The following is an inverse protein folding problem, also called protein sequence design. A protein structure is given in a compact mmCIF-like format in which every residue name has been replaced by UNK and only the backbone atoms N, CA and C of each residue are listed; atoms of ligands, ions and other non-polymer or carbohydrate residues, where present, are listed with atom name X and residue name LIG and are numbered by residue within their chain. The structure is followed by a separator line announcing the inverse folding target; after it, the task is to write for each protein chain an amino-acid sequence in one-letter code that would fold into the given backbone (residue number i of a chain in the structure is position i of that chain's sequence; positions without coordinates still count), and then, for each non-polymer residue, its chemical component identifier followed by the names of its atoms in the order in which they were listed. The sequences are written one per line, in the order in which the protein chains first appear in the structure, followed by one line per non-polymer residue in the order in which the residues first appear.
data_IF_803429523786
#
_entry.id   IF_803429523786
#
_cell.length_a   1.000
_cell.length_b   1.000
_cell.length_c   1.000
_cell.angle_alpha   90.00
_cell.angle_beta   90.00
_cell.angle_gamma   90.00
#
_symmetry.space_group_name_H-M   'P 1'
#
loop_
_entity.id
_entity.type
_entity.pdbx_description
1 polymer ?
#
# COMPACT_ATOMS: atom_id res chain seq x y z
N UNK A 1 -28.71 18.03 11.52
CA UNK A 1 -29.73 17.79 10.58
C UNK A 1 -30.17 16.65 11.61
N UNK A 2 -31.89 17.04 11.74
CA UNK A 2 -32.94 16.10 12.57
C UNK A 2 -32.96 14.87 12.51
N UNK A 3 -33.41 14.16 13.61
CA UNK A 3 -33.47 12.54 13.46
C UNK A 3 -34.62 12.17 12.22
N UNK A 4 -35.34 13.12 12.60
CA UNK A 4 -36.06 12.64 11.37
C UNK A 4 -35.72 12.58 9.65
N UNK A 5 -34.96 13.27 9.50
CA UNK A 5 -34.49 13.61 8.15
C UNK A 5 -32.90 12.32 8.13
N UNK A 6 -32.70 12.06 8.99
CA UNK A 6 -32.02 10.64 9.01
C UNK A 6 -32.75 9.55 8.67
N UNK A 7 -33.71 9.47 9.19
CA UNK A 7 -34.23 8.26 9.47
C UNK A 7 -35.21 8.16 7.63
N UNK A 8 -35.43 9.43 7.37
CA UNK A 8 -35.67 9.21 6.01
C UNK A 8 -35.09 9.07 4.99
N UNK A 9 -33.54 9.50 5.13
CA UNK A 9 -32.85 9.12 4.26
C UNK A 9 -32.46 7.73 4.73
N UNK A 10 -31.97 7.08 5.03
CA UNK A 10 -31.61 5.63 5.40
C UNK A 10 -32.91 4.69 5.26
N UNK A 11 -34.13 4.98 5.36
CA UNK A 11 -35.14 4.50 4.86
C UNK A 11 -34.96 4.93 2.99
N UNK A 12 -35.05 5.77 2.44
CA UNK A 12 -34.98 5.90 1.24
C UNK A 12 -33.83 4.84 0.66
N UNK A 13 -32.60 4.77 1.17
CA UNK A 13 -31.36 4.29 0.93
C UNK A 13 -31.93 2.86 0.85
N UNK A 14 -32.60 2.13 1.75
CA UNK A 14 -32.83 1.01 2.22
C UNK A 14 -33.82 0.29 0.59
N UNK A 15 -35.14 1.35 0.17
CA UNK A 15 -36.24 0.86 -0.71
C UNK A 15 -35.53 0.97 -2.21
N UNK A 16 -34.10 1.95 -2.04
CA UNK A 16 -33.56 2.19 -3.62
C UNK A 16 -32.93 0.65 -3.41
N UNK A 17 -31.83 -0.14 -2.50
CA UNK A 17 -31.68 -0.86 -2.59
C UNK A 17 -32.41 -2.13 -3.00
N UNK A 18 -33.48 -2.30 -2.26
CA UNK A 18 -34.19 -3.37 -2.27
C UNK A 18 -34.85 -3.40 -3.48
N UNK A 19 -34.93 -2.44 -4.29
CA UNK A 19 -35.57 -2.11 -5.59
C UNK A 19 -34.33 -2.45 -6.81
N UNK A 20 -33.35 -2.44 -6.66
CA UNK A 20 -32.24 -2.89 -7.57
C UNK A 20 -31.96 -4.19 -7.11
N UNK A 21 -31.95 -5.22 -6.29
CA UNK A 21 -31.78 -6.33 -6.34
C UNK A 21 -33.53 -6.91 -6.65
N UNK A 22 -34.18 -6.73 -6.59
CA UNK A 22 -35.71 -6.95 -7.08
C UNK A 22 -35.47 -6.92 -8.32
N UNK A 23 -35.23 -5.89 -9.39
CA UNK A 23 -34.78 -5.66 -10.94
C UNK A 23 -33.35 -6.61 -11.24
N UNK A 24 -32.38 -7.19 -9.98
CA UNK A 24 -31.50 -7.80 -10.83
C UNK A 24 -31.31 -9.04 -10.16
N UNK A 25 -32.23 -10.15 -9.58
CA UNK A 25 -32.18 -10.87 -8.93
C UNK A 25 -31.46 -11.15 -8.03
N UNK A 26 -31.36 -10.29 -7.15
CA UNK A 26 -30.91 -10.07 -5.85
C UNK A 26 -29.05 -10.27 -6.05
N UNK A 27 -28.65 -10.04 -7.04
CA UNK A 27 -26.81 -9.45 -7.65
C UNK A 27 -27.39 -7.80 -8.13
N UNK A 28 -25.84 -7.15 -7.65
CA UNK A 28 -25.82 -5.82 -8.24
C UNK A 28 -25.08 -5.89 -9.14
N UNK A 29 -25.22 -5.92 -10.60
CA UNK A 29 -24.24 -6.27 -11.68
C UNK A 29 -23.25 -4.61 -11.82
N UNK A 30 -21.89 -4.94 -12.06
CA UNK A 30 -20.76 -3.90 -12.02
C UNK A 30 -21.09 -3.05 -13.00
N UNK A 31 -21.68 -3.19 -14.44
CA UNK A 31 -22.10 -2.97 -15.48
C UNK A 31 -23.55 -2.16 -15.84
N UNK A 32 -24.34 -1.89 -14.45
CA UNK A 32 -25.29 -1.16 -15.01
C UNK A 32 -25.40 0.20 -14.44
N UNK A 33 -25.33 1.61 -15.03
CA UNK A 33 -24.91 2.62 -15.28
C UNK A 33 -26.04 3.16 -13.71
N UNK A 34 -27.44 2.38 -14.28
CA UNK A 34 -28.60 2.77 -13.85
C UNK A 34 -28.67 2.95 -11.87
N UNK A 35 -28.37 1.66 -11.83
CA UNK A 35 -28.15 1.00 -10.19
C UNK A 35 -27.03 1.80 -9.64
N UNK A 36 -25.66 2.34 -10.88
CA UNK A 36 -24.96 3.06 -9.88
C UNK A 36 -25.61 4.60 -9.89
N UNK A 37 -26.31 5.24 -10.90
CA UNK A 37 -27.04 6.58 -10.69
C UNK A 37 -27.73 6.56 -9.86
N UNK A 38 -28.53 5.96 -9.23
CA UNK A 38 -29.49 5.73 -8.38
C UNK A 38 -28.99 5.28 -6.32
N UNK A 39 -28.11 4.54 -6.53
CA UNK A 39 -27.47 4.00 -5.38
C UNK A 39 -26.73 4.98 -4.92
N UNK A 40 -25.50 5.63 -5.58
CA UNK A 40 -24.14 6.50 -4.66
C UNK A 40 -24.47 7.32 -4.21
N UNK A 41 -25.86 8.28 -4.85
CA UNK A 41 -25.59 9.77 -4.77
C UNK A 41 -26.68 9.17 -3.17
N UNK A 42 -27.44 8.60 -2.72
CA UNK A 42 -28.04 8.54 -1.49
C UNK A 42 -27.30 7.86 -0.35
N UNK A 43 -25.97 6.88 -0.77
CA UNK A 43 -24.84 6.20 -0.43
C UNK A 43 -24.01 7.16 0.28
N UNK A 44 -23.31 8.54 -0.53
CA UNK A 44 -22.93 9.37 0.17
C UNK A 44 -23.78 10.40 1.05
N UNK A 45 -24.94 10.35 0.89
CA UNK A 45 -25.43 11.19 2.27
C UNK A 45 -25.42 10.85 3.25
N UNK A 46 -25.54 8.87 3.38
CA UNK A 46 -25.33 8.69 4.31
C UNK A 46 -23.74 8.24 5.16
N UNK A 47 -23.08 8.44 4.08
CA UNK A 47 -21.37 8.36 4.68
C UNK A 47 -21.34 9.96 5.40
N UNK A 48 -21.61 10.96 4.78
CA UNK A 48 -21.55 12.44 5.50
C UNK A 48 -22.27 12.36 6.85
N UNK A 49 -23.43 11.75 6.78
CA UNK A 49 -24.00 11.34 8.25
C UNK A 49 -23.21 10.56 9.35
N UNK A 50 -22.60 10.17 9.09
CA UNK A 50 -21.57 8.91 9.71
C UNK A 50 -20.20 9.91 10.08
N UNK A 51 -19.56 10.25 8.99
CA UNK A 51 -18.12 11.39 9.14
C UNK A 51 -18.91 12.81 8.69
N UNK A 52 -18.91 13.76 9.25
CA UNK A 52 -19.26 14.99 8.81
C UNK A 52 -17.87 15.50 8.31
N UNK A 53 -17.48 16.15 7.39
CA UNK A 53 -16.53 16.88 6.42
C UNK A 53 -16.01 17.89 7.28
N UNK A 54 -16.81 18.58 8.21
CA UNK A 54 -15.10 18.96 9.24
C UNK A 54 -14.63 18.08 10.54
N UNK A 55 -14.68 16.79 10.54
CA UNK A 55 -13.77 15.74 11.09
C UNK A 55 -12.62 15.37 10.06
N UNK A 56 -13.37 15.29 8.42
CA UNK A 56 -12.03 15.15 7.29
C UNK A 56 -11.30 15.96 7.71
N UNK A 57 -10.87 17.02 8.38
CA UNK A 57 -9.73 18.33 8.38
C UNK A 57 -8.65 18.11 9.48
N UNK A 58 -9.46 17.17 10.45
CA UNK A 58 -8.35 16.41 11.84
C UNK A 58 -7.80 15.25 11.91
N UNK A 59 -7.83 14.32 10.16
CA UNK A 59 -7.82 13.25 9.67
C UNK A 59 -6.14 12.74 10.66
N UNK A 60 -6.05 12.54 12.15
CA UNK A 60 -5.05 11.63 12.77
C UNK A 60 -5.51 10.43 13.85
N UNK A 61 -6.60 10.95 14.60
CA UNK A 61 -6.78 10.36 15.92
C UNK A 61 -7.81 10.17 15.72
N UNK A 62 -9.07 10.42 15.37
CA UNK A 62 -10.29 10.82 16.39
C UNK A 62 -11.51 10.21 15.45
N UNK A 63 -11.10 9.62 14.21
CA UNK A 63 -12.35 9.35 13.54
C UNK A 63 -12.56 7.94 13.62
N UNK A 64 -11.34 7.28 14.80
CA UNK A 64 -12.33 5.73 14.94
C UNK A 64 -13.16 5.85 15.78
N UNK A 65 -13.93 6.59 16.14
CA UNK A 65 -14.91 6.90 17.69
C UNK A 65 -16.48 7.43 17.70
N UNK A 66 -16.93 7.80 15.68
CA UNK A 66 -18.02 8.09 16.06
C UNK A 66 -18.60 7.67 14.94
N UNK A 67 -19.81 6.68 15.07
CA UNK A 67 -20.42 5.92 14.42
C UNK A 67 -19.69 4.81 13.29
N UNK A 68 -19.51 3.56 13.52
CA UNK A 68 -18.77 2.83 12.54
C UNK A 68 -19.49 2.72 11.60
N UNK A 69 -18.67 2.01 10.09
CA UNK A 69 -19.20 1.47 8.83
C UNK A 69 -19.86 0.70 9.60
N UNK A 70 -19.38 -0.48 10.18
CA UNK A 70 -20.20 -1.39 11.17
C UNK A 70 -21.90 -1.77 11.37
N UNK A 71 -22.05 -0.51 11.75
CA UNK A 71 -23.39 -0.29 12.25
C UNK A 71 -24.13 -0.26 10.48
N UNK A 72 -23.81 -0.15 9.51
CA UNK A 72 -24.47 0.15 8.19
C UNK A 72 -24.40 -1.46 7.96
N UNK A 73 -22.94 -1.77 8.04
CA UNK A 73 -23.35 -3.84 7.87
C UNK A 73 -24.45 -4.20 8.73
N UNK A 74 -24.25 -3.91 9.80
CA UNK A 74 -25.68 -4.83 10.67
C UNK A 74 -26.76 -4.69 10.04
N UNK A 75 -27.27 -2.94 9.37
CA UNK A 75 -28.21 -2.81 9.06
C UNK A 75 -28.70 -3.16 7.76
N UNK A 76 -27.72 -3.28 6.75
CA UNK A 76 -28.02 -3.87 5.29
C UNK A 76 -27.39 -4.71 4.86
N UNK A 77 -28.01 -5.77 4.24
CA UNK A 77 -27.16 -7.04 4.13
C UNK A 77 -26.59 -6.86 2.72
N UNK A 78 -26.93 -5.59 1.69
CA UNK A 78 -26.96 -5.11 0.43
C UNK A 78 -25.60 -4.85 0.44
N UNK A 79 -25.00 -4.08 1.46
CA UNK A 79 -23.93 -3.39 1.30
C UNK A 79 -22.41 -3.92 1.23
N UNK A 80 -22.38 -5.60 1.59
CA UNK A 80 -21.25 -6.14 1.27
C UNK A 80 -21.06 -6.47 -0.41
N UNK A 81 -22.55 -6.75 -1.02
CA UNK A 81 -22.38 -7.24 -2.57
C UNK A 81 -22.55 -5.26 -2.92
N UNK A 82 -22.66 -4.39 -2.69
CA UNK A 82 -22.30 -2.92 -3.11
C UNK A 82 -20.98 -2.68 -2.74
N UNK A 83 -20.62 -3.08 -1.63
CA UNK A 83 -18.88 -2.79 -1.82
C UNK A 83 -18.23 -3.31 -3.24
N UNK A 84 -18.88 -5.37 -3.41
CA UNK A 84 -18.33 -5.36 -4.70
C UNK A 84 -18.63 -4.65 -6.10
N UNK A 85 -19.68 -4.53 -6.02
CA UNK A 85 -20.22 -3.23 -7.18
C UNK A 85 -19.56 -2.15 -7.45
N UNK A 86 -18.84 -1.58 -6.26
CA UNK A 86 -18.02 -0.33 -6.05
C UNK A 86 -16.50 -0.57 -6.72
N UNK A 87 -16.30 -2.00 -6.43
CA UNK A 87 -14.66 -2.16 -6.37
C UNK A 87 -14.73 -2.66 -7.96
N UNK A 88 -15.71 -3.73 -8.29
CA UNK A 88 -15.41 -3.36 -10.18
C UNK A 88 -15.20 -2.72 -10.55
N UNK A 89 -16.76 -1.78 -10.18
CA UNK A 89 -16.22 -0.32 -11.09
C UNK A 89 -14.49 0.19 -11.23
N UNK A 90 -14.37 0.26 -9.73
CA UNK A 90 -13.06 1.24 -9.96
C UNK A 90 -12.08 0.54 -10.46
N UNK A 91 -11.90 -0.76 -10.32
CA UNK A 91 -10.81 -1.74 -11.12
C UNK A 91 -11.57 -1.71 -13.08
N UNK A 92 -12.71 -1.69 -13.41
CA UNK A 92 -13.23 -1.12 -14.73
C UNK A 92 -12.62 -0.20 -15.38
N UNK A 93 -12.71 0.67 -14.69
CA UNK A 93 -12.66 2.38 -14.85
C UNK A 93 -10.64 2.46 -14.95
N UNK A 94 -10.41 2.30 -13.73
CA UNK A 94 -8.52 2.27 -13.60
C UNK A 94 -8.05 1.26 -15.12
N UNK A 95 -8.35 0.17 -15.13
CA UNK A 95 -8.07 -0.57 -16.78
C UNK A 95 -8.21 -0.29 -18.09
N UNK A 96 -9.43 0.27 -17.76
CA UNK A 96 -9.59 1.41 -19.46
C UNK A 96 -8.75 2.10 -19.36
N UNK A 97 -8.56 3.23 -18.42
CA UNK A 97 -7.34 4.05 -18.35
C UNK A 97 -6.07 3.61 -18.74
N UNK A 98 -5.88 2.63 -17.69
CA UNK A 98 -4.23 1.90 -17.82
C UNK A 98 -4.08 1.49 -19.51
N UNK A 99 -5.48 1.48 -20.24
CA UNK A 99 -5.08 1.09 -22.12
C UNK A 99 -4.50 2.45 -22.46
N UNK A 100 -3.48 3.02 -22.41
CA UNK A 100 -2.95 3.81 -22.95
C UNK A 100 -1.87 3.95 -23.45
N UNK A 101 -1.66 5.23 -24.51
CA UNK A 101 -0.23 4.92 -25.50
C UNK A 101 0.80 4.61 -24.80
N UNK A 102 1.19 5.15 -23.74
CA UNK A 102 2.37 5.23 -22.90
C UNK A 102 1.89 5.36 -21.44
N UNK A 103 2.56 4.15 -20.48
CA UNK A 103 2.56 4.92 -19.22
C UNK A 103 2.30 5.85 -18.49
N UNK A 104 3.27 7.35 -18.71
CA UNK A 104 2.85 8.36 -18.57
C UNK A 104 1.24 9.03 -18.84
N UNK A 105 0.71 8.58 -19.78
CA UNK A 105 -0.50 9.29 -19.86
C UNK A 105 -1.42 8.32 -19.26
N UNK A 106 -1.44 7.12 -19.12
CA UNK A 106 -1.82 5.80 -17.98
C UNK A 106 -2.03 6.36 -17.00
N UNK A 107 -0.97 6.58 -16.31
CA UNK A 107 -0.34 7.40 -14.71
C UNK A 107 -1.24 8.52 -14.75
N UNK A 108 -1.52 9.62 -16.06
CA UNK A 108 -2.10 10.79 -15.94
C UNK A 108 -3.86 10.41 -16.10
N UNK A 109 -4.19 10.00 -16.71
CA UNK A 109 -5.52 9.49 -16.57
C UNK A 109 -6.00 9.12 -15.81
N UNK A 110 -5.42 8.11 -14.89
CA UNK A 110 -6.15 7.59 -13.78
C UNK A 110 -6.03 8.65 -12.63
N UNK A 111 -4.59 9.18 -12.38
CA UNK A 111 -4.74 10.45 -11.77
C UNK A 111 -5.98 10.99 -11.45
N UNK A 112 -6.17 11.72 -13.41
CA UNK A 112 -7.67 12.63 -13.35
C UNK A 112 -8.62 12.31 -13.19
N UNK A 113 -8.98 10.77 -12.84
CA UNK A 113 -10.12 9.92 -12.64
C UNK A 113 -10.30 9.97 -11.14
N UNK A 114 -9.15 9.64 -10.26
CA UNK A 114 -9.54 9.62 -9.08
C UNK A 114 -9.26 11.01 -7.96
N UNK A 115 -8.81 12.54 -9.05
CA UNK A 115 -8.53 13.11 -8.13
C UNK A 115 -9.88 13.97 -7.36
N UNK A 116 -9.44 14.52 -6.26
CA UNK A 116 -10.57 15.09 -5.37
C UNK A 116 -10.96 16.13 -5.87
N UNK A 117 -10.95 16.46 -7.22
CA UNK A 117 -11.27 18.19 -7.47
C UNK A 117 -11.81 18.17 -8.78
N UNK A 118 -13.04 18.23 -9.40
CA UNK A 118 -14.09 18.59 -8.40
C UNK A 118 -14.80 17.50 -7.39
N UNK A 119 -14.73 17.91 -6.65
CA UNK A 119 -14.99 16.83 -4.93
C UNK A 119 -16.26 15.50 -5.25
N UNK A 120 -17.42 16.15 -6.70
CA UNK A 120 -18.17 15.31 -7.11
C UNK A 120 -17.69 14.35 -8.09
N UNK A 121 -16.35 14.48 -8.70
CA UNK A 121 -15.77 13.68 -9.70
C UNK A 121 -16.54 12.00 -9.31
N UNK A 122 -16.42 11.11 -10.31
CA UNK A 122 -17.07 9.94 -10.02
C UNK A 122 -16.16 8.80 -9.22
N UNK A 123 -15.07 9.14 -9.59
CA UNK A 123 -13.92 8.52 -9.57
C UNK A 123 -13.50 8.58 -7.83
N UNK A 124 -13.51 9.49 -7.77
CA UNK A 124 -13.04 10.35 -6.13
C UNK A 124 -14.04 10.02 -5.21
N UNK A 125 -15.26 10.04 -5.77
CA UNK A 125 -16.66 9.61 -5.20
C UNK A 125 -17.10 8.18 -4.52
N UNK A 126 -16.28 7.27 -5.71
CA UNK A 126 -16.48 5.61 -5.33
C UNK A 126 -14.85 5.34 -4.84
N UNK A 127 -14.11 5.65 -4.65
CA UNK A 127 -12.43 5.72 -3.79
C UNK A 127 -12.70 6.13 -2.11
N UNK A 128 -13.57 7.14 -2.17
CA UNK A 128 -14.10 7.29 -0.77
C UNK A 128 -15.36 6.46 -0.24
N UNK A 129 -15.99 5.60 -1.20
CA UNK A 129 -17.20 5.06 -0.89
C UNK A 129 -16.66 3.60 -0.50
N UNK A 130 -15.73 3.20 -1.07
CA UNK A 130 -14.60 2.21 -0.66
C UNK A 130 -14.11 2.14 0.53
N UNK A 131 -12.88 3.64 0.78
CA UNK A 131 -12.17 3.39 1.62
C UNK A 131 -13.45 3.60 2.79
N UNK A 132 -14.57 4.36 2.93
CA UNK A 132 -15.02 4.40 4.20
C UNK A 132 -15.71 2.36 4.25
N UNK A 133 -16.11 1.75 3.53
CA UNK A 133 -16.47 0.29 3.68
C UNK A 133 -15.68 -0.38 4.33
N UNK A 134 -14.02 0.17 4.02
CA UNK A 134 -12.94 -1.12 4.66
C UNK A 134 -12.62 -0.41 5.74
N UNK A 135 -13.00 0.49 6.19
CA UNK A 135 -13.00 1.39 7.79
C UNK A 135 -14.10 0.51 8.92
N UNK A 136 -14.99 -0.67 8.10
CA UNK A 136 -15.03 -1.29 9.09
C UNK A 136 -14.49 -1.71 9.64
N UNK A 137 -13.43 -2.80 9.11
CA UNK A 137 -12.76 -4.05 9.72
C UNK A 137 -13.20 -4.95 9.51
N UNK A 138 -14.53 -5.13 8.51
CA UNK A 138 -15.03 -6.33 8.29
C UNK A 138 -14.60 -7.39 7.20
N UNK A 139 -14.10 -8.39 8.02
CA UNK A 139 -13.70 -9.31 7.05
C UNK A 139 -14.45 -9.68 5.39
N UNK A 140 -15.55 -9.98 5.96
CA UNK A 140 -16.52 -9.80 4.57
C UNK A 140 -16.29 -8.89 3.51
N UNK A 141 -15.87 -7.38 3.72
CA UNK A 141 -15.72 -6.87 2.96
C UNK A 141 -14.52 -6.33 2.91
N UNK A 142 -13.26 -7.19 2.88
CA UNK A 142 -11.48 -7.53 2.47
C UNK A 142 -11.99 -8.57 1.59
N UNK A 143 -13.16 -9.82 1.87
CA UNK A 143 -13.03 -10.22 0.96
C UNK A 143 -13.55 -10.53 -0.36
N UNK A 144 -14.80 -9.30 -0.18
CA UNK A 144 -15.32 -9.15 -1.42
C UNK A 144 -14.70 -8.23 -2.23
N UNK A 145 -13.66 -7.66 -1.34
CA UNK A 145 -12.91 -6.46 -2.29
C UNK A 145 -11.64 -7.32 -3.03
N UNK A 146 -11.02 -8.45 -2.19
CA UNK A 146 -10.06 -8.90 -3.35
C UNK A 146 -10.99 -10.09 -4.47
N UNK A 147 -12.26 -10.34 -4.60
CA UNK A 147 -12.90 -10.75 -5.50
C UNK A 147 -12.90 -10.03 -7.24
N UNK A 148 -13.02 -8.98 -6.73
CA UNK A 148 -13.36 -7.61 -7.59
C UNK A 148 -11.50 -7.44 -7.78
N UNK A 149 -10.57 -8.01 -7.49
CA UNK A 149 -8.83 -7.74 -7.90
C UNK A 149 -8.72 -6.17 -7.58
N UNK A 150 -9.51 -5.13 -6.65
CA UNK A 150 -9.05 -4.09 -6.49
C UNK A 150 -7.49 -4.26 -5.71
N UNK A 151 -6.75 -5.53 -4.85
CA UNK A 151 -6.08 -4.81 -4.26
C UNK A 151 -4.53 -4.66 -5.26
N UNK A 152 -4.72 -5.62 -6.41
CA UNK A 152 -3.47 -6.34 -7.21
C UNK A 152 -3.53 -4.62 -7.94
N UNK A 153 -4.92 -4.55 -8.50
CA UNK A 153 -5.14 -3.16 -9.43
C UNK A 153 -4.33 -2.08 -9.09
N UNK A 154 -4.51 -1.61 -7.73
CA UNK A 154 -3.99 -0.58 -6.95
C UNK A 154 -2.43 -0.83 -6.70
N UNK A 155 -1.86 -1.44 -6.46
CA UNK A 155 -0.59 -1.77 -6.51
C UNK A 155 0.02 -1.65 -7.88
N UNK A 156 -0.64 -1.75 -9.18
CA UNK A 156 -0.45 -1.35 -10.43
C UNK A 156 -0.42 -0.08 -10.57
N UNK A 157 -1.33 0.28 -9.77
CA UNK A 157 -1.54 2.09 -10.42
C UNK A 157 -0.09 2.64 -9.41
N UNK A 158 0.19 2.34 -8.30
CA UNK A 158 1.42 2.91 -7.41
C UNK A 158 2.31 2.78 -8.26
N UNK A 159 2.53 1.37 -8.98
CA UNK A 159 3.52 1.47 -9.68
C UNK A 159 3.71 2.43 -10.93
N UNK A 160 2.51 2.75 -11.35
CA UNK A 160 2.21 3.72 -12.46
C UNK A 160 2.57 5.00 -12.31
N UNK A 161 2.09 5.17 -11.32
CA UNK A 161 2.80 6.76 -10.36
C UNK A 161 4.44 6.96 -10.96
N UNK A 162 4.93 6.17 -10.48
CA UNK A 162 5.98 6.74 -11.06
C UNK A 162 6.73 7.57 -12.42
N UNK A 163 5.63 7.11 -13.18
CA UNK A 163 5.85 8.33 -14.33
C UNK A 163 4.45 8.80 -14.17
N UNK A 164 3.89 9.25 -13.76
CA UNK A 164 3.33 10.60 -13.37
C UNK A 164 4.01 11.89 -13.57
N UNK A 165 3.18 12.75 -14.14
CA UNK A 165 4.23 14.15 -13.93
C UNK A 165 4.52 15.31 -12.72
N UNK A 166 5.53 15.37 -12.21
CA UNK A 166 5.56 15.78 -10.99
C UNK A 166 4.52 16.94 -10.79
N UNK A 167 4.32 17.86 -12.07
CA UNK A 167 3.23 18.76 -12.06
C UNK A 167 1.76 18.93 -12.06
N UNK A 168 1.47 17.54 -12.07
CA UNK A 168 -0.08 16.90 -11.87
C UNK A 168 0.02 16.35 -10.56
N UNK A 169 0.99 16.32 -9.58
CA UNK A 169 1.34 15.71 -8.55
C UNK A 169 1.18 17.13 -7.43
N UNK A 170 1.98 17.96 -7.47
CA UNK A 170 2.49 18.88 -6.52
C UNK A 170 1.32 19.78 -6.22
N UNK A 171 -0.18 19.60 -6.41
CA UNK A 171 -1.34 20.34 -6.54
C UNK A 171 -1.74 20.27 -4.61
N UNK A 172 -2.41 20.92 -4.09
CA UNK A 172 -2.49 20.78 -2.31
C UNK A 172 -3.64 19.90 -2.86
N UNK A 173 -4.47 19.66 -3.08
CA UNK A 173 -5.65 18.80 -3.82
C UNK A 173 -5.21 17.00 -4.29
N UNK A 174 -3.96 17.46 -4.66
CA UNK A 174 -3.91 15.98 -4.77
C UNK A 174 -3.30 15.41 -3.75
N UNK A 175 -2.70 15.83 -2.79
CA UNK A 175 -2.60 15.94 -1.35
C UNK A 175 -3.64 14.66 -0.63
N UNK A 176 -4.59 15.48 -1.06
CA UNK A 176 -6.29 14.39 -0.54
C UNK A 176 -6.40 12.79 -1.05
N UNK A 177 -5.86 13.16 -2.50
CA UNK A 177 -5.83 11.68 -3.31
C UNK A 177 -4.88 10.99 -2.37
N UNK A 178 -3.40 11.44 -2.61
CA UNK A 178 -2.05 10.59 -1.93
C UNK A 178 -2.58 9.55 -0.57
N UNK A 179 -3.10 11.29 0.38
CA UNK A 179 -3.59 10.56 1.85
C UNK A 179 -4.70 9.53 1.23
N UNK A 180 -5.36 9.33 1.07
CA UNK A 180 -7.06 8.71 0.28
C UNK A 180 -6.41 7.13 0.05
N UNK A 181 -5.38 7.30 -0.75
CA UNK A 181 -5.36 5.89 -1.62
C UNK A 181 -4.25 5.22 -1.19
N UNK A 182 -3.28 5.85 -0.05
CA UNK A 182 -2.05 5.24 0.80
C UNK A 182 -3.53 4.94 2.17
N UNK A 183 -3.91 5.36 2.54
CA UNK A 183 -5.02 4.79 3.77
C UNK A 183 -5.43 3.70 3.46
N UNK A 184 -5.97 3.91 2.16
CA UNK A 184 -7.35 2.17 1.36
C UNK A 184 -5.76 1.72 1.88
N UNK A 185 -5.09 1.39 0.68
CA UNK A 185 -4.01 0.43 0.60
C UNK A 185 -2.97 -0.35 1.76
N UNK A 186 -2.91 0.60 2.61
CA UNK A 186 -1.94 0.41 4.03
C UNK A 186 -3.05 -0.37 5.01
N UNK A 187 -4.36 -0.46 4.66
CA UNK A 187 -5.55 -1.22 5.42
C UNK A 187 -5.87 -2.08 4.85
N UNK A 188 -5.97 -2.38 3.41
CA UNK A 188 -6.10 -3.29 2.87
C UNK A 188 -4.93 -4.24 2.96
N UNK A 189 -3.15 -4.11 3.03
CA UNK A 189 -2.72 -4.40 3.12
C UNK A 189 -2.15 -5.80 4.68
N UNK A 190 -2.79 -4.59 5.89
CA UNK A 190 -2.95 -5.47 6.87
C UNK A 190 -3.75 -6.28 7.16
N UNK A 191 -4.47 -7.41 5.90
CA UNK A 191 -5.19 -8.67 5.87
C UNK A 191 -4.85 -9.70 4.97
N UNK A 192 -4.30 -11.07 5.36
CA UNK A 192 -4.10 -12.35 5.21
C UNK A 192 -4.56 -12.25 3.69
N UNK A 193 -5.81 -12.36 4.02
CA UNK A 193 -6.60 -12.58 2.53
C UNK A 193 -6.28 -11.47 1.37
N UNK A 194 -5.83 -10.16 1.41
CA UNK A 194 -5.45 -9.24 0.40
C UNK A 194 -3.97 -9.39 -0.06
N UNK A 195 -2.78 -10.16 1.29
CA UNK A 195 -1.60 -10.82 0.57
C UNK A 195 -1.65 -12.02 -0.19
N UNK A 196 -2.94 -12.76 -0.24
CA UNK A 196 -3.06 -13.93 -0.63
C UNK A 196 -3.91 -13.39 -2.35
N UNK A 197 -4.61 -12.30 -2.55
CA UNK A 197 -4.64 -12.21 -3.88
C UNK A 197 -3.58 -11.53 -4.60
N UNK A 198 -3.06 -10.61 -4.39
CA UNK A 198 -1.73 -10.17 -4.95
C UNK A 198 -0.86 -11.18 -5.14
N UNK A 199 -0.43 -12.66 -4.19
CA UNK A 199 0.40 -13.64 -4.69
C UNK A 199 -0.39 -13.84 -5.67
N UNK A 200 -1.75 -14.44 -5.73
CA UNK A 200 -2.56 -14.69 -6.68
C UNK A 200 -2.54 -14.49 -8.44
N UNK A 201 -2.52 -13.08 -8.08
CA UNK A 201 -2.37 -12.04 -9.09
C UNK A 201 -0.48 -11.66 -9.99
N UNK A 202 -0.13 -12.36 -9.41
CA UNK A 202 1.62 -12.05 -9.24
C UNK A 202 1.90 -10.50 -9.42
N UNK A 203 1.12 -10.19 -8.39
CA UNK A 203 1.70 -8.27 -8.58
C UNK A 203 2.64 -8.08 -6.84
N UNK A 204 2.33 -8.67 -5.97
CA UNK A 204 3.33 -8.37 -4.91
C UNK A 204 4.37 -8.31 -5.10
N UNK A 205 5.06 -9.05 -6.23
CA UNK A 205 6.92 -8.42 -6.21
C UNK A 205 6.83 -7.26 -6.79
N UNK A 206 5.93 -6.35 -7.13
CA UNK A 206 5.74 -5.14 -7.74
C UNK A 206 6.16 -4.13 -6.78
N UNK A 207 5.53 -4.45 -4.95
CA UNK A 207 5.90 -3.72 -4.00
C UNK A 207 7.48 -3.82 -3.41
N UNK A 208 8.11 -5.13 -4.02
CA UNK A 208 9.55 -5.03 -3.69
C UNK A 208 10.34 -4.35 -4.89
N UNK A 209 9.95 -3.97 -6.26
CA UNK A 209 10.19 -3.48 -7.14
C UNK A 209 10.06 -2.07 -7.17
N UNK A 210 9.01 -1.43 -6.64
CA UNK A 210 8.57 -0.27 -6.25
C UNK A 210 8.99 0.76 -5.19
N UNK A 211 9.50 -0.49 -3.62
CA UNK A 211 10.09 0.12 -2.76
C UNK A 211 11.30 0.62 -3.15
N UNK A 212 12.27 0.15 -3.82
CA UNK A 212 13.48 0.31 -4.38
C UNK A 212 13.59 1.13 -5.80
N UNK A 213 12.67 1.25 -6.35
CA UNK A 213 13.12 2.21 -7.35
C UNK A 213 13.40 3.37 -7.35
N UNK A 214 14.02 3.74 -8.92
CA UNK A 214 13.99 5.21 -9.24
C UNK A 214 13.06 6.09 -9.37
N UNK A 215 13.05 7.12 -9.17
CA UNK A 215 12.10 7.59 -9.40
C UNK A 215 12.42 9.42 -8.63
N UNK A 216 12.20 10.77 -9.35
CA UNK A 216 12.02 12.04 -9.38
C UNK A 216 12.36 11.94 -7.77
N UNK A 217 12.46 12.96 -7.47
CA UNK A 217 12.38 13.73 -5.80
C UNK A 217 11.33 13.53 -5.58
N UNK A 218 10.21 14.51 -6.58
CA UNK A 218 8.95 14.77 -6.16
C UNK A 218 7.80 13.91 -5.94
N UNK A 219 8.93 12.72 -6.60
CA UNK A 219 7.58 11.23 -6.88
C UNK A 219 8.03 10.21 -6.09
N UNK A 220 9.20 10.78 -4.79
CA UNK A 220 9.65 9.82 -3.95
C UNK A 220 8.31 9.48 -2.64
N UNK A 221 7.58 9.99 -2.55
CA UNK A 221 6.22 9.54 -1.47
C UNK A 221 5.55 8.15 -2.57
N UNK A 222 5.47 8.10 -3.21
CA UNK A 222 4.78 7.11 -4.45
C UNK A 222 5.59 5.43 -3.49
N UNK A 223 7.20 5.75 -3.81
CA UNK A 223 8.22 4.58 -3.08
C UNK A 223 7.83 4.47 -1.85
N UNK A 224 7.41 5.54 -1.17
CA UNK A 224 7.18 5.29 0.24
C UNK A 224 6.12 4.53 0.81
N UNK A 225 5.39 4.98 0.33
CA UNK A 225 4.24 3.87 0.02
C UNK A 225 4.00 2.61 -0.48
N UNK A 226 4.59 2.54 -1.18
CA UNK A 226 5.08 1.54 -1.85
C UNK A 226 5.58 0.38 -0.65
N UNK A 227 6.87 0.83 0.00
CA UNK A 227 7.24 0.28 1.18
C UNK A 227 6.42 0.13 2.98
N UNK A 228 5.64 0.94 2.47
CA UNK A 228 4.88 0.86 3.63
C UNK A 228 3.42 -0.12 3.59
N UNK A 229 3.52 -0.31 2.05
CA UNK A 229 2.29 -1.29 2.06
C UNK A 229 3.08 -2.82 2.41
N UNK A 230 3.85 -2.96 1.85
CA UNK A 230 5.08 -4.09 1.71
C UNK A 230 5.42 -4.62 3.60
N UNK A 231 6.02 -3.32 4.33
CA UNK A 231 6.41 -3.21 5.61
C UNK A 231 5.18 -4.14 6.21
N UNK A 232 3.47 -3.43 5.50
CA UNK A 232 2.67 -3.82 6.38
C UNK A 232 1.95 -5.34 6.19
N UNK A 233 2.25 -5.82 5.15
CA UNK A 233 1.85 -7.31 4.51
C UNK A 233 3.21 -7.80 5.59
N UNK A 234 4.38 -7.57 5.34
CA UNK A 234 5.17 -8.68 6.22
C UNK A 234 5.16 -8.45 8.16
N UNK A 235 4.57 -7.43 8.51
CA UNK A 235 4.67 -7.51 9.97
C UNK A 235 2.78 -7.70 10.44
N UNK A 236 2.23 -8.09 9.52
CA UNK A 236 0.67 -8.30 9.51
C UNK A 236 -0.08 -9.33 8.63
N UNK A 237 0.48 -10.07 7.80
CA UNK A 237 -0.17 -10.66 6.82
C UNK A 237 0.81 -11.33 6.19
N UNK A 238 1.66 -12.10 6.70
CA UNK A 238 2.75 -12.81 6.56
C UNK A 238 2.15 -13.93 6.27
N UNK A 239 1.31 -14.91 5.42
CA UNK A 239 1.21 -16.33 5.63
C UNK A 239 2.18 -17.35 5.27
N UNK A 240 2.23 -18.42 5.34
CA UNK A 240 2.92 -19.76 4.59
C UNK A 240 2.79 -19.45 3.16
N UNK A 241 1.73 -19.11 2.49
CA UNK A 241 1.72 -19.01 1.24
C UNK A 241 2.46 -17.61 0.74
N UNK A 242 2.56 -16.52 1.42
CA UNK A 242 3.31 -15.32 1.05
C UNK A 242 4.74 -15.76 1.21
N UNK A 243 4.80 -16.09 2.20
CA UNK A 243 6.59 -16.69 1.97
C UNK A 243 7.07 -17.56 1.42
N UNK A 244 6.14 -18.49 0.36
CA UNK A 244 6.71 -19.05 -0.36
C UNK A 244 6.79 -18.74 -1.65
N UNK A 245 5.56 -17.38 -1.53
CA UNK A 245 5.80 -16.93 -3.32
C UNK A 245 6.96 -15.92 -3.37
N UNK A 246 6.88 -15.37 -1.98
CA UNK A 246 8.35 -14.29 -2.37
C UNK A 246 9.68 -14.92 -2.48
N UNK A 247 10.07 -15.89 -1.86
CA UNK A 247 11.02 -16.89 -2.16
C UNK A 247 10.80 -17.39 -3.76
N UNK A 248 10.36 -18.06 -4.40
CA UNK A 248 9.80 -18.49 -5.28
C UNK A 248 9.98 -17.49 -6.33
N UNK A 249 9.79 -16.10 -6.05
CA UNK A 249 9.75 -15.01 -6.88
C UNK A 249 11.09 -14.30 -6.98
N UNK A 250 11.51 -14.73 -6.14
CA UNK A 250 12.81 -14.03 -5.70
C UNK A 250 12.56 -12.37 -5.68
N UNK A 251 11.52 -12.15 -4.97
CA UNK A 251 11.14 -10.36 -4.31
C UNK A 251 12.46 -9.94 -3.81
N UNK A 252 13.19 -10.44 -3.17
CA UNK A 252 14.30 -9.56 -2.36
C UNK A 252 15.45 -9.92 -2.99
N UNK A 253 15.67 -10.39 -4.07
CA UNK A 253 16.84 -10.19 -5.57
C UNK A 253 16.10 -9.30 -6.27
N UNK A 254 15.19 -8.79 -6.53
CA UNK A 254 14.47 -8.12 -7.69
C UNK A 254 14.60 -6.56 -6.59
N UNK A 255 14.34 -6.77 -5.26
CA UNK A 255 14.67 -5.05 -4.37
C UNK A 255 16.02 -5.33 -4.83
N UNK A 256 17.09 -5.72 -4.21
CA UNK A 256 18.71 -5.81 -4.51
C UNK A 256 19.24 -5.48 -5.68
N UNK A 257 18.66 -6.22 -7.09
CA UNK A 257 18.93 -5.56 -8.19
C UNK A 257 17.94 -4.04 -8.84
N UNK A 258 17.17 -3.68 -7.85
CA UNK A 258 16.76 -2.27 -8.19
C UNK A 258 17.66 -1.08 -7.88
N UNK A 259 18.04 -1.48 -6.01
CA UNK A 259 19.20 -1.27 -5.54
C UNK A 259 20.31 -0.62 -6.39
N UNK A 260 21.09 -1.57 -6.71
CA UNK A 260 22.15 -1.76 -7.31
C UNK A 260 22.39 -0.64 -8.55
N UNK A 261 21.08 -0.97 -9.05
CA UNK A 261 21.06 -0.21 -10.72
C UNK A 261 20.70 1.43 -9.83
N UNK A 262 20.64 2.16 -8.89
CA UNK A 262 20.29 3.50 -8.83
C UNK A 262 20.83 4.41 -9.06
N UNK A 263 20.93 5.64 -9.54
CA UNK A 263 21.30 6.51 -9.85
C UNK A 263 21.32 7.52 -8.56
N UNK A 264 20.80 7.26 -7.71
CA UNK A 264 20.07 8.34 -6.39
C UNK A 264 21.78 8.91 -5.69
N UNK A 265 21.57 9.61 -4.69
CA UNK A 265 22.21 10.06 -4.25
C UNK A 265 22.36 8.51 -2.83
N UNK A 266 23.85 9.02 -2.21
CA UNK A 266 24.41 8.35 -1.21
C UNK A 266 23.07 8.11 -0.24
N UNK A 267 22.51 9.04 0.27
CA UNK A 267 21.74 9.23 1.67
C UNK A 267 20.62 8.73 1.30
N UNK A 268 19.90 8.67 -0.52
CA UNK A 268 18.69 7.95 -0.47
C UNK A 268 19.36 6.65 -0.64
N UNK A 269 20.27 5.90 -0.99
CA UNK A 269 20.60 4.58 -0.89
C UNK A 269 20.31 4.06 0.55
N UNK A 270 21.16 4.76 1.42
CA UNK A 270 20.84 4.75 2.49
C UNK A 270 19.42 4.59 2.92
N UNK A 271 18.55 5.19 2.74
CA UNK A 271 17.23 4.99 3.20
C UNK A 271 16.71 3.98 2.45
N UNK A 272 16.84 3.38 1.53
CA UNK A 272 16.31 2.32 0.98
C UNK A 272 16.98 0.90 1.58
N UNK A 273 18.24 1.38 1.71
CA UNK A 273 18.78 -0.53 2.29
C UNK A 273 18.44 -0.25 3.68
N UNK A 274 18.29 0.66 4.23
CA UNK A 274 17.74 0.96 5.66
C UNK A 274 16.25 0.22 5.86
N UNK A 275 15.51 0.60 4.88
CA UNK A 275 13.79 0.13 4.31
C UNK A 275 14.39 -1.47 4.13
N UNK A 276 15.07 -2.02 3.57
CA UNK A 276 15.51 -3.38 3.12
C UNK A 276 15.98 -4.21 4.87
N UNK A 277 16.61 -3.51 5.27
CA UNK A 277 16.82 -4.45 6.54
C UNK A 277 15.81 -4.43 7.74
N UNK A 278 14.99 -3.29 7.94
CA UNK A 278 13.47 -3.26 9.03
C UNK A 278 12.93 -4.30 7.98
N UNK A 279 12.61 -4.56 6.89
CA UNK A 279 11.65 -5.63 6.39
C UNK A 279 12.27 -7.03 6.73
N UNK A 280 13.76 -7.35 6.84
CA UNK A 280 14.23 -8.20 6.90
C UNK A 280 13.62 -8.95 8.59
N UNK A 281 13.91 -7.50 9.46
CA UNK A 281 13.94 -7.48 10.76
C UNK A 281 12.65 -8.05 11.18
N UNK A 282 11.54 -7.47 10.44
CA UNK A 282 10.12 -7.66 10.96
C UNK A 282 9.77 -9.29 10.34
N UNK A 283 10.25 -9.62 9.62
CA UNK A 283 10.16 -10.91 8.77
C UNK A 283 10.79 -11.76 9.64
N UNK A 284 11.41 -12.01 10.41
CA UNK A 284 12.72 -12.66 10.98
C UNK A 284 11.62 -13.38 11.99
N UNK A 285 10.45 -12.58 12.86
CA UNK A 285 9.47 -12.85 13.69
C UNK A 285 8.84 -14.18 13.39
N UNK A 286 8.87 -14.57 12.15
CA UNK A 286 7.70 -15.70 11.71
C UNK A 286 8.55 -16.47 10.49
N UNK A 287 9.72 -15.83 9.98
CA UNK A 287 10.14 -16.72 9.03
C UNK A 287 11.87 -16.19 8.80
N UNK A 288 12.83 -16.84 8.82
CA UNK A 288 14.47 -16.68 7.88
C UNK A 288 14.63 -16.50 6.46
N UNK A 289 13.36 -17.35 5.98
CA UNK A 289 13.67 -17.52 4.67
C UNK A 289 13.85 -15.85 3.77
N UNK A 290 13.67 -14.70 4.19
CA UNK A 290 13.92 -13.60 3.33
C UNK A 290 15.41 -13.07 3.67
N UNK A 291 15.90 -13.48 5.10
CA UNK A 291 17.43 -13.20 5.55
C UNK A 291 18.56 -14.09 4.41
N UNK A 292 17.72 -15.33 4.06
CA UNK A 292 18.53 -16.44 3.37
C UNK A 292 18.82 -15.88 2.09
N UNK A 293 18.22 -15.47 0.98
CA UNK A 293 17.66 -15.10 -0.29
C UNK A 293 18.46 -13.44 -0.05
N UNK A 294 18.43 -12.82 1.20
CA UNK A 294 19.21 -11.31 1.41
C UNK A 294 20.68 -11.48 0.76
N UNK A 295 21.09 -12.92 1.61
CA UNK A 295 22.38 -13.37 1.70
C UNK A 295 22.70 -13.80 0.62
N UNK A 296 22.09 -14.77 0.11
CA UNK A 296 22.19 -15.71 -1.34
C UNK A 296 22.55 -14.47 -2.37
N UNK A 297 21.32 -13.56 -2.72
CA UNK A 297 22.03 -11.95 -3.67
C UNK A 297 22.82 -10.96 -3.10
N UNK A 298 23.58 -11.39 -2.39
CA UNK A 298 24.46 -10.54 -2.17
C UNK A 298 24.64 -8.82 -1.11
N UNK A 299 23.52 -8.62 -0.29
CA UNK A 299 22.76 -7.96 0.38
C UNK A 299 23.79 -7.36 1.53
N UNK A 300 24.54 -8.37 2.29
CA UNK A 300 25.93 -8.20 2.97
C UNK A 300 26.78 -7.05 2.44
N UNK A 301 27.25 -7.70 1.45
CA UNK A 301 28.21 -7.02 0.42
C UNK A 301 27.66 -5.54 -0.04
N UNK A 302 26.80 -5.27 -0.54
CA UNK A 302 25.92 -4.36 -0.19
C UNK A 302 25.85 -3.35 1.05
N UNK A 303 26.15 -3.75 1.58
CA UNK A 303 26.15 -2.95 2.87
C UNK A 303 27.37 -2.58 2.99
N UNK A 304 28.18 -3.44 2.98
CA UNK A 304 29.40 -3.14 3.14
C UNK A 304 30.07 -2.00 2.61
N UNK A 305 29.69 -2.61 1.00
CA UNK A 305 29.78 -1.11 0.02
C UNK A 305 29.42 -0.11 0.47
N UNK A 306 28.13 0.29 0.76
CA UNK A 306 27.41 1.37 0.92
C UNK A 306 27.85 1.99 2.32
N UNK A 307 28.71 1.63 3.30
CA UNK A 307 29.28 1.91 4.52
C UNK A 307 30.56 2.59 3.80
N UNK A 308 31.31 1.96 3.45
CA UNK A 308 32.62 2.42 2.25
C UNK A 308 32.52 3.58 1.78
N UNK A 309 31.34 3.82 1.07
CA UNK A 309 31.25 4.60 0.74
C UNK A 309 30.78 6.19 1.38
N UNK A 310 29.57 5.82 2.30
CA UNK A 310 29.07 6.58 3.31
C UNK A 310 30.54 7.18 4.55
N UNK A 311 31.56 6.30 4.96
CA UNK A 311 32.70 6.74 5.64
C UNK A 311 33.52 7.60 4.56
N UNK A 312 33.94 7.49 3.75
CA UNK A 312 34.81 7.96 2.93
C UNK A 312 33.95 9.30 2.75
N UNK A 313 32.74 9.43 2.24
CA UNK A 313 32.05 10.84 2.33
C UNK A 313 31.79 11.46 3.69
N UNK A 314 33.04 12.67 3.93
CA UNK A 314 32.99 13.63 5.08
C UNK A 314 32.03 14.26 5.07
N UNK A 315 30.64 14.22 4.46
CA UNK A 315 29.34 14.67 4.57
C UNK A 315 28.36 14.10 5.43
N UNK A 316 28.62 12.18 5.19
CA UNK A 316 27.33 11.53 6.18
C UNK A 316 27.04 12.18 7.63
N UNK A 317 25.96 12.28 7.83
CA UNK A 317 25.90 13.06 9.92
C UNK A 317 26.09 11.17 10.73
N UNK A 318 26.60 11.78 11.66
CA UNK A 318 27.18 10.67 12.81
C UNK A 318 25.86 9.42 12.94
N UNK A 319 24.63 10.20 12.88
CA UNK A 319 23.24 9.27 13.29
C UNK A 319 22.95 8.43 12.13
N UNK A 320 23.34 8.95 10.68
CA UNK A 320 23.14 7.84 9.76
C UNK A 320 24.20 6.27 9.90
N UNK A 321 25.56 6.41 10.12
CA UNK A 321 26.66 5.65 10.85
C UNK A 321 26.22 4.67 11.25
N UNK A 322 25.44 5.58 12.94
CA UNK A 322 24.73 4.93 14.06
C UNK A 322 23.36 3.83 13.40
N UNK A 323 22.74 4.18 12.70
CA UNK A 323 21.32 3.87 12.06
C UNK A 323 22.32 2.48 11.33
N UNK A 324 22.91 2.65 10.69
CA UNK A 324 22.95 1.62 9.66
C UNK A 324 24.08 0.31 10.30
N UNK A 325 24.78 1.13 11.47
CA UNK A 325 25.49 -0.05 12.47
C UNK A 325 24.43 -0.67 13.42
N UNK A 326 23.83 -0.23 13.59
CA UNK A 326 22.48 -0.08 15.06
C UNK A 326 22.06 -1.54 13.92
N UNK A 327 21.11 -1.45 13.40
CA UNK A 327 20.48 -1.88 11.85
C UNK A 327 21.10 -3.54 11.42
N UNK A 328 22.54 -3.50 10.95
CA UNK A 328 23.72 -4.24 10.61
C UNK A 328 23.76 -5.18 12.21
N UNK A 329 23.92 -4.97 13.15
CA UNK A 329 24.16 -5.38 14.63
C UNK A 329 22.72 -6.18 14.81
N UNK A 330 21.42 -5.39 14.72
CA UNK A 330 20.19 -6.23 15.15
C UNK A 330 19.82 -7.41 13.86
N UNK A 331 20.29 -6.98 12.79
CA UNK A 331 20.38 -8.41 11.74
C UNK A 331 20.97 -9.78 11.63
N UNK A 332 22.45 -9.33 12.57
CA UNK A 332 23.54 -10.03 12.53
C UNK A 332 22.98 -10.85 13.97
N UNK A 333 22.39 -10.37 15.23
CA UNK A 333 21.80 -10.47 16.55
C UNK A 333 20.77 -11.42 16.11
N UNK A 334 19.70 -10.92 15.12
CA UNK A 334 18.43 -11.83 14.92
C UNK A 334 18.47 -13.28 14.07
N UNK A 335 19.66 -13.35 13.01
CA UNK A 335 19.95 -14.35 12.16
C UNK A 335 21.12 -15.58 13.04
N UNK A 336 22.00 -14.49 13.76
CA UNK A 336 22.75 -15.27 14.86
C UNK A 336 21.81 -16.79 15.82
N UNK A 337 20.48 -16.16 16.20
CA UNK A 337 19.50 -17.35 16.88
C UNK A 337 18.98 -18.34 15.99
N UNK A 338 19.39 -18.11 14.67
CA UNK A 338 18.37 -19.33 13.61
C UNK A 338 19.76 -19.62 12.60
N UNK A 339 20.92 -19.25 12.22
CA UNK A 339 22.11 -20.06 11.83
C UNK A 339 23.44 -19.16 11.67
N UNK A 340 24.54 -20.14 12.34
CA UNK A 340 25.77 -19.55 12.56
C UNK A 340 26.28 -18.84 11.07
N UNK A 341 25.76 -19.66 9.89
CA UNK A 341 26.65 -19.34 8.96
C UNK A 341 26.34 -17.91 8.17
N UNK A 342 25.79 -17.06 8.62
CA UNK A 342 25.42 -15.79 8.30
C UNK A 342 26.29 -14.88 8.52
N UNK A 343 27.14 -14.84 9.75
CA UNK A 343 27.60 -14.21 10.86
C UNK A 343 28.99 -14.26 10.18
N UNK A 344 28.90 -15.73 9.82
CA UNK A 344 30.02 -16.34 9.07
C UNK A 344 30.61 -15.09 7.74
N UNK A 345 29.48 -15.36 7.11
CA UNK A 345 29.47 -14.81 5.52
C UNK A 345 29.60 -13.33 5.83
N UNK A 346 28.62 -12.43 6.36
CA UNK A 346 29.03 -11.00 6.74
C UNK A 346 30.14 -10.98 7.57
N UNK A 347 30.73 -11.64 8.24
CA UNK A 347 32.50 -11.73 8.39
C UNK A 347 33.59 -11.56 7.78
N UNK A 348 33.07 -12.33 6.38
CA UNK A 348 34.20 -12.76 4.89
C UNK A 348 33.51 -11.73 4.22
N UNK A 349 32.80 -11.19 4.04
CA UNK A 349 32.13 -9.59 2.89
C UNK A 349 33.03 -8.45 3.62
N UNK A 350 33.88 -8.49 4.62
CA UNK A 350 34.44 -7.25 4.91
C UNK A 350 33.84 -6.67 6.68
N UNK A 351 32.61 -7.58 6.58
CA UNK A 351 31.94 -6.87 8.15
C UNK A 351 32.74 -6.89 9.08
N UNK A 352 33.74 -7.60 9.59
CA UNK A 352 34.72 -7.21 10.67
C UNK A 352 35.67 -6.25 10.65
N UNK A 353 36.38 -5.65 9.70
CA UNK A 353 37.26 -4.60 9.48
C UNK A 353 36.25 -3.50 9.28
N UNK A 354 35.19 -3.69 8.74
CA UNK A 354 34.08 -2.08 8.60
C UNK A 354 33.56 -2.00 10.07
N UNK A 355 33.16 -2.58 11.08
CA UNK A 355 33.18 -2.79 12.63
C UNK A 355 34.39 -2.39 13.36
N UNK A 356 35.64 -2.84 13.01
CA UNK A 356 36.99 -2.29 13.84
C UNK A 356 37.26 -0.94 13.46
N UNK A 357 37.22 -0.47 11.96
CA UNK A 357 37.23 0.62 11.04
C UNK A 357 35.94 1.71 12.24
N UNK A 358 34.93 1.50 12.40
CA UNK A 358 33.67 2.48 13.16
C UNK A 358 33.73 2.03 14.59
N UNK A 359 34.63 1.27 15.38
CA UNK A 359 35.49 1.04 16.85
C UNK A 359 36.24 1.57 17.12
N UNK A 360 37.18 1.95 16.60
CA UNK A 360 38.26 3.19 16.37
C UNK A 360 37.75 4.72 16.33
N UNK A 361 36.49 4.91 16.16
CA UNK A 361 36.19 6.13 16.26
C UNK A 361 35.28 6.74 18.01
#
# INVERSE_FOLDING_TARGET
MDNSDKSLTLLHLRKTFSSVLKENGDVISPGDPKTFERILPLFNKVMHMYTPDELLVQFKEIVMHMYTPDELLVQFKEIVPFCGYLSDYLVHEIRRRANNESTKEAAAAIHDFLKANPPESKGWTVLKAVSFLVSSGSQKIFQQICKSCLPSTLVKVFYLFFDLDPNLDNSDTNQFLYDSLVMLMATLCGYECVAEELIHKDDLVLLFIGSSSTCPVELIKWRDANFTFLSTIILKSLSPAVTKYIRAKGCVGHYLRTYRNQKSTTEEKVVIMTNMIDLLRNSAESTNSMIEDFMKDGGFQMIVDLCDITYRNQKSTTEEKVVIMTNMIDLLRNSAESTNSMVEDFMKDGGFQMIVDLCDM
#
